data_IF_270031892984
#
_entry.id   IF_270031892984
#
_cell.length_a   1.000
_cell.length_b   1.000
_cell.length_c   1.000
_cell.angle_alpha   90.00
_cell.angle_beta   90.00
_cell.angle_gamma   90.00
#
_symmetry.space_group_name_H-M   'P 1'
#
loop_
_entity.id
_entity.type
_entity.pdbx_description
1 polymer ?
#
# COMPACT_ATOMS: atom_id res chain seq x y z
N UNK A 1 -18.06 15.71 16.36
CA UNK A 1 -17.00 16.53 16.75
C UNK A 1 -15.94 15.77 15.43
N UNK A 2 -15.60 16.55 14.51
CA UNK A 2 -14.65 15.87 13.81
C UNK A 2 -13.11 15.95 14.41
N UNK A 3 -12.87 14.90 14.31
CA UNK A 3 -10.98 15.01 14.36
C UNK A 3 -10.76 15.35 13.62
N UNK A 4 -9.58 16.52 13.34
CA UNK A 4 -9.37 16.82 12.06
C UNK A 4 -8.62 15.88 12.20
N UNK A 5 -7.88 14.69 10.80
CA UNK A 5 -6.97 14.53 10.57
C UNK A 5 -5.72 15.25 10.21
N UNK A 6 -4.88 15.60 10.83
CA UNK A 6 -3.77 16.81 10.72
C UNK A 6 -3.35 16.05 9.60
N UNK A 7 -3.23 16.85 8.82
CA UNK A 7 -2.95 16.99 7.47
C UNK A 7 -1.13 16.50 7.10
N UNK A 8 -0.94 15.90 6.25
CA UNK A 8 0.54 15.57 5.89
C UNK A 8 1.91 16.55 6.02
N UNK A 9 0.94 17.47 5.71
CA UNK A 9 1.83 19.15 5.75
C UNK A 9 2.36 19.01 7.49
N UNK A 10 0.78 19.30 8.24
CA UNK A 10 1.42 19.29 9.62
C UNK A 10 2.20 18.59 10.47
N UNK A 11 2.55 17.12 9.72
CA UNK A 11 3.29 16.10 10.39
C UNK A 11 4.55 16.30 9.63
N UNK A 12 4.39 16.41 8.53
CA UNK A 12 5.81 16.94 7.75
C UNK A 12 6.53 18.07 8.67
N UNK A 13 5.96 18.71 9.33
CA UNK A 13 6.54 20.28 9.68
C UNK A 13 7.31 19.73 11.16
N UNK A 14 6.72 18.83 11.66
CA UNK A 14 6.94 18.29 13.00
C UNK A 14 7.99 17.31 12.88
N UNK A 15 8.26 16.39 11.95
CA UNK A 15 8.75 15.01 11.67
C UNK A 15 9.64 15.22 10.54
N UNK A 16 9.19 15.79 9.43
CA UNK A 16 9.41 15.71 8.50
C UNK A 16 11.31 16.43 8.33
N UNK A 17 12.19 15.97 6.60
CA UNK A 17 13.44 15.76 6.56
C UNK A 17 14.00 17.94 6.93
N UNK A 18 12.80 18.67 7.05
CA UNK A 18 13.18 19.92 7.08
C UNK A 18 12.73 20.44 8.18
N UNK A 19 12.10 19.88 9.42
CA UNK A 19 11.94 20.30 10.66
C UNK A 19 13.23 20.91 11.38
N UNK A 20 12.56 21.73 12.13
CA UNK A 20 14.40 22.25 13.13
C UNK A 20 14.61 21.70 13.95
N UNK A 21 13.81 20.98 14.23
CA UNK A 21 14.08 20.06 16.10
C UNK A 21 13.53 18.77 15.71
N UNK A 22 13.89 17.66 15.42
CA UNK A 22 13.16 16.83 15.78
C UNK A 22 12.95 16.29 17.27
N UNK A 23 11.71 16.33 17.66
CA UNK A 23 11.43 15.98 19.45
C UNK A 23 12.06 14.40 19.12
N UNK A 24 12.41 14.49 20.44
CA UNK A 24 13.14 13.49 21.27
C UNK A 24 11.82 12.40 21.42
N UNK A 25 11.89 11.37 21.12
CA UNK A 25 10.63 10.57 21.23
C UNK A 25 11.21 9.15 21.78
N UNK A 26 10.40 8.70 22.52
CA UNK A 26 10.44 7.18 23.21
C UNK A 26 10.28 6.44 22.29
N UNK A 27 10.56 5.03 22.37
CA UNK A 27 10.17 3.97 22.17
C UNK A 27 8.59 3.76 22.24
N UNK A 28 7.92 3.74 23.19
CA UNK A 28 6.56 3.93 23.88
C UNK A 28 5.67 4.82 23.15
N UNK A 29 6.75 6.10 23.52
CA UNK A 29 5.73 7.21 22.07
C UNK A 29 5.58 6.94 20.66
N UNK A 30 6.87 6.17 20.69
CA UNK A 30 6.57 5.63 18.93
C UNK A 30 5.63 5.18 18.78
N UNK A 31 5.53 4.04 19.54
CA UNK A 31 4.43 2.79 19.25
C UNK A 31 2.97 3.26 19.98
N UNK A 32 2.72 4.72 20.37
CA UNK A 32 1.40 5.33 20.78
C UNK A 32 1.22 5.92 19.57
N UNK A 33 2.10 6.48 18.91
CA UNK A 33 1.76 7.60 17.53
C UNK A 33 1.51 6.46 16.04
N UNK A 34 2.54 5.28 16.21
CA UNK A 34 1.30 4.65 15.29
C UNK A 34 0.64 3.48 15.28
N UNK A 35 0.03 3.62 16.67
CA UNK A 35 -1.54 3.12 16.83
C UNK A 35 -2.65 4.10 16.85
N UNK A 36 -2.10 5.46 16.78
CA UNK A 36 -2.85 6.45 16.55
C UNK A 36 -3.39 6.78 14.89
N UNK A 37 -2.15 6.56 14.62
CA UNK A 37 -2.47 6.60 12.88
C UNK A 37 -3.15 5.60 12.56
N UNK A 38 -2.37 4.20 13.08
CA UNK A 38 -3.65 3.25 12.16
C UNK A 38 -4.74 3.03 12.67
N UNK A 39 -5.54 4.13 13.59
CA UNK A 39 -7.08 3.94 14.04
C UNK A 39 -7.54 5.69 13.30
N UNK A 40 -7.02 6.22 13.23
CA UNK A 40 -7.33 7.77 12.84
C UNK A 40 -7.83 7.70 11.07
N UNK A 41 -6.93 7.05 10.31
CA UNK A 41 -7.07 6.59 9.30
C UNK A 41 -8.62 5.87 9.01
N UNK A 42 -9.33 6.28 7.42
CA UNK A 42 -10.74 5.77 7.36
C UNK A 42 -10.44 4.62 6.36
N UNK A 43 -10.03 3.75 6.48
CA UNK A 43 -9.89 2.05 6.16
C UNK A 43 -10.30 0.90 6.34
N UNK A 44 -10.55 -0.13 6.28
CA UNK A 44 -10.87 -1.27 6.42
C UNK A 44 -10.04 -1.60 7.54
N UNK A 45 -8.36 -0.83 7.70
CA UNK A 45 -7.36 -1.70 8.68
C UNK A 45 -8.07 -1.59 10.08
N UNK A 46 -8.64 -0.41 10.42
CA UNK A 46 -8.82 -0.42 12.27
C UNK A 46 -9.65 -2.51 12.36
N UNK A 47 -10.53 -2.55 11.30
CA UNK A 47 -11.42 -3.91 11.75
C UNK A 47 -10.45 -5.29 11.44
N UNK A 48 -9.19 -4.62 10.20
CA UNK A 48 -8.66 -6.16 9.99
C UNK A 48 -7.51 -6.22 11.06
N UNK A 49 -7.06 -5.06 12.17
CA UNK A 49 -6.60 -5.53 13.42
C UNK A 49 -7.18 -5.40 14.39
N UNK A 50 -8.32 -5.47 14.23
CA UNK A 50 -9.52 -6.23 15.74
C UNK A 50 -9.50 -7.83 15.25
N UNK A 51 -9.54 -8.63 13.99
CA UNK A 51 -9.35 -9.53 14.13
C UNK A 51 -8.03 -10.56 14.04
N UNK A 52 -6.87 -9.42 13.77
CA UNK A 52 -5.19 -10.09 14.07
C UNK A 52 -5.37 -10.80 15.46
N UNK A 53 -4.54 -12.00 15.70
CA UNK A 53 -3.90 -12.36 16.68
C UNK A 53 -3.43 -11.29 17.65
N UNK A 54 -3.47 -11.17 19.05
CA UNK A 54 -3.29 -10.13 20.34
C UNK A 54 -1.63 -10.28 19.33
N UNK A 55 -0.25 -10.99 19.64
CA UNK A 55 0.29 -10.93 19.31
C UNK A 55 0.80 -9.88 18.13
N UNK A 56 0.09 -9.97 16.68
CA UNK A 56 0.62 -9.39 15.61
C UNK A 56 -0.26 -7.55 15.69
N UNK A 57 -1.25 -7.31 16.71
CA UNK A 57 -1.78 -6.28 16.38
C UNK A 57 -0.84 -5.31 16.52
N UNK A 58 0.01 -5.38 17.26
CA UNK A 58 1.52 -3.90 17.51
C UNK A 58 1.99 -3.64 16.48
N UNK A 59 2.66 -5.22 15.89
CA UNK A 59 3.63 -5.00 14.61
C UNK A 59 2.91 -4.31 13.53
N UNK A 60 1.61 -5.07 13.18
CA UNK A 60 0.64 -4.66 12.09
C UNK A 60 0.63 -3.35 12.10
N UNK A 61 -0.03 -2.30 12.89
CA UNK A 61 -0.06 -0.89 12.99
C UNK A 61 1.12 0.01 12.98
N UNK A 62 2.27 -0.64 13.48
CA UNK A 62 3.58 -0.10 13.21
C UNK A 62 3.92 -0.52 11.37
N UNK A 63 3.88 -1.53 10.93
CA UNK A 63 3.47 -1.53 8.92
C UNK A 63 3.04 -0.63 8.56
N UNK A 64 1.29 -1.06 9.16
CA UNK A 64 0.65 0.30 8.91
C UNK A 64 1.05 1.89 8.59
N UNK A 65 1.40 2.09 10.15
CA UNK A 65 1.65 3.57 10.07
C UNK A 65 3.11 3.89 8.97
N UNK A 66 3.80 3.16 8.97
CA UNK A 66 5.05 3.24 7.85
C UNK A 66 4.78 3.45 6.51
N UNK A 67 3.38 2.37 5.90
CA UNK A 67 3.17 2.48 4.44
C UNK A 67 1.84 3.83 4.40
N UNK A 68 1.46 4.41 5.57
CA UNK A 68 0.78 5.35 5.57
C UNK A 68 0.81 6.70 5.26
N UNK A 69 2.34 6.76 5.65
CA UNK A 69 3.55 7.92 5.57
C UNK A 69 4.01 7.55 4.53
N UNK A 70 4.21 6.54 3.71
CA UNK A 70 5.02 6.47 2.21
C UNK A 70 3.94 6.72 1.31
N UNK A 71 2.24 6.33 1.70
CA UNK A 71 1.05 6.86 0.62
C UNK A 71 0.69 8.05 0.75
N UNK A 72 0.80 8.95 2.13
CA UNK A 72 1.13 10.36 2.18
C UNK A 72 1.64 11.23 1.81
N UNK A 73 3.12 10.65 1.61
CA UNK A 73 4.04 11.52 0.95
C UNK A 73 4.20 11.65 -0.44
N UNK A 74 3.29 10.54 -1.08
CA UNK A 74 2.90 10.35 -2.92
C UNK A 74 1.33 10.89 -2.63
N UNK A 75 0.66 10.69 -2.17
CA UNK A 75 -1.34 11.27 -2.43
C UNK A 75 -1.51 12.96 -1.98
N UNK A 76 -0.65 12.96 -1.08
CA UNK A 76 -1.01 14.32 -0.20
C UNK A 76 -0.54 15.50 -0.91
N UNK A 77 0.49 15.23 -1.34
CA UNK A 77 1.62 15.96 -1.87
C UNK A 77 0.69 16.66 -3.42
N UNK A 78 0.53 18.05 -3.24
CA UNK A 78 0.54 18.84 -4.72
C UNK A 78 1.40 18.88 -6.03
N UNK A 79 2.75 18.75 -5.56
CA UNK A 79 4.01 18.74 -6.76
C UNK A 79 4.25 16.92 -6.52
N UNK A 80 4.28 16.79 -7.83
CA UNK A 80 5.08 15.31 -8.21
C UNK A 80 6.19 15.52 -7.39
N UNK A 81 7.48 16.42 -7.95
CA UNK A 81 8.93 16.76 -7.74
C UNK A 81 8.96 16.72 -6.55
N UNK A 82 7.92 17.35 -5.41
CA UNK A 82 8.07 17.02 -4.14
C UNK A 82 7.66 15.86 -3.32
N UNK A 83 6.85 15.12 -3.69
CA UNK A 83 6.71 13.54 -3.79
C UNK A 83 7.81 12.98 -3.58
N UNK A 84 8.57 13.11 -4.79
CA UNK A 84 9.59 12.17 -5.20
C UNK A 84 10.49 12.40 -4.06
N UNK A 85 10.93 13.39 -3.63
CA UNK A 85 12.10 14.36 -2.92
C UNK A 85 11.67 13.33 -1.32
N UNK A 86 10.28 13.57 -1.37
CA UNK A 86 9.91 13.16 0.13
C UNK A 86 9.93 11.38 0.35
N UNK A 87 9.19 10.92 -0.79
CA UNK A 87 9.63 9.82 -1.11
C UNK A 87 11.65 8.92 -0.87
N UNK A 88 12.14 10.15 -1.58
CA UNK A 88 13.49 9.45 -1.77
C UNK A 88 13.94 9.41 -0.24
N UNK A 89 13.49 10.86 0.88
CA UNK A 89 13.88 11.51 2.09
C UNK A 89 13.55 9.66 2.82
N UNK A 90 11.75 9.36 2.65
CA UNK A 90 11.33 8.33 3.59
C UNK A 90 12.28 6.84 3.39
N UNK A 91 12.94 6.51 2.50
CA UNK A 91 13.62 5.43 1.74
C UNK A 91 15.15 5.96 2.46
N UNK A 92 15.52 6.46 2.46
CA UNK A 92 16.81 7.26 3.52
C UNK A 92 16.39 7.13 5.09
N UNK A 93 15.22 7.16 5.64
CA UNK A 93 14.91 6.80 6.83
C UNK A 93 14.55 5.17 6.81
N UNK A 94 14.23 4.86 6.27
CA UNK A 94 14.05 2.94 5.96
C UNK A 94 15.29 2.30 5.96
N UNK A 95 16.74 3.29 5.30
CA UNK A 95 17.96 2.49 5.38
C UNK A 95 18.55 2.92 7.18
N UNK A 96 18.04 3.96 7.20
CA UNK A 96 18.20 4.69 8.96
C UNK A 96 17.66 3.27 9.92
N UNK A 97 16.76 3.12 9.64
CA UNK A 97 15.96 2.36 10.79
C UNK A 97 16.55 0.58 10.71
N UNK A 98 16.78 -0.14 8.85
CA UNK A 98 17.20 -1.19 9.29
C UNK A 98 18.95 -0.96 9.58
N UNK A 99 19.87 0.54 9.41
CA UNK A 99 20.78 0.60 10.10
C UNK A 99 21.18 0.88 11.54
N UNK A 100 20.14 1.37 12.20
CA UNK A 100 20.27 1.30 13.57
C UNK A 100 20.14 2.92 14.35
N UNK A 101 19.82 3.71 13.03
CA UNK A 101 19.55 5.28 13.64
C UNK A 101 18.47 5.93 12.92
N UNK A 102 17.64 5.31 13.28
CA UNK A 102 16.21 5.68 12.72
C UNK A 102 16.13 7.08 13.59
N UNK A 103 15.16 7.86 12.78
CA UNK A 103 14.98 9.48 13.33
C UNK A 103 13.46 9.34 13.66
N UNK A 104 12.36 9.28 12.60
CA UNK A 104 11.02 9.34 12.77
C UNK A 104 10.64 8.45 13.43
N UNK A 105 9.45 8.61 14.30
CA UNK A 105 8.69 8.12 15.10
C UNK A 105 8.58 7.10 14.50
N UNK A 106 7.79 6.71 13.75
CA UNK A 106 7.27 5.14 12.59
C UNK A 106 8.86 4.71 12.84
N UNK A 107 9.60 5.02 11.88
CA UNK A 107 10.91 4.25 11.36
C UNK A 107 11.66 3.55 13.15
N UNK A 108 11.74 4.59 14.27
CA UNK A 108 11.82 3.81 15.57
C UNK A 108 11.31 2.67 16.17
N UNK A 109 9.92 3.39 15.76
CA UNK A 109 8.99 1.30 16.19
C UNK A 109 8.89 0.38 15.16
N UNK A 110 9.63 1.01 14.14
CA UNK A 110 9.78 0.01 12.96
C UNK A 110 10.98 -0.84 13.00
N UNK A 111 11.58 -0.57 13.54
CA UNK A 111 13.21 -0.93 14.07
C UNK A 111 13.07 -2.37 14.84
N UNK A 112 12.19 -1.94 15.83
CA UNK A 112 12.10 -3.22 16.97
C UNK A 112 11.05 -4.37 16.29
N UNK A 113 10.37 -4.10 15.12
CA UNK A 113 9.70 -4.95 15.01
C UNK A 113 10.05 -5.70 13.86
N UNK A 114 11.12 -4.86 13.17
CA UNK A 114 12.35 -5.36 12.36
C UNK A 114 12.88 -6.56 12.76
N UNK A 115 13.42 -5.78 13.97
CA UNK A 115 14.83 -6.82 14.61
C UNK A 115 13.25 -8.24 15.06
N UNK A 116 12.73 -7.84 15.99
CA UNK A 116 11.82 -9.01 16.40
C UNK A 116 10.89 -9.81 15.90
N UNK A 117 10.73 -10.19 14.38
CA UNK A 117 10.20 -10.24 13.29
C UNK A 117 11.27 -10.56 12.13
N UNK A 118 12.71 -10.65 12.51
CA UNK A 118 13.59 -10.90 11.53
C UNK A 118 13.23 -10.36 9.71
N UNK A 119 12.50 -9.32 10.23
CA UNK A 119 12.05 -8.54 8.78
C UNK A 119 12.65 -8.19 7.63
N UNK A 120 12.49 -8.42 6.70
CA UNK A 120 13.36 -8.10 5.30
C UNK A 120 12.92 -6.79 4.82
N UNK A 121 14.51 -6.10 4.09
CA UNK A 121 14.02 -4.50 3.74
C UNK A 121 13.37 -4.98 2.49
N UNK A 122 13.88 -5.84 1.46
CA UNK A 122 13.46 -5.71 0.17
C UNK A 122 11.92 -5.27 -0.16
N UNK A 123 10.79 -5.77 0.58
CA UNK A 123 9.42 -5.66 0.81
C UNK A 123 9.08 -4.01 0.70
N UNK A 124 10.30 -3.40 1.80
CA UNK A 124 9.48 -2.31 2.40
C UNK A 124 10.23 -1.01 0.85
N UNK A 125 10.85 -1.83 0.19
CA UNK A 125 11.86 -0.87 -0.83
C UNK A 125 10.79 -0.90 -2.08
N UNK A 126 10.35 -2.24 -2.36
CA UNK A 126 9.15 -2.43 -3.36
C UNK A 126 8.12 -1.31 -3.20
N UNK A 127 7.59 -1.04 -1.52
CA UNK A 127 6.39 -0.43 -2.20
C UNK A 127 6.97 0.88 -2.22
N UNK A 128 8.21 1.31 -1.81
CA UNK A 128 8.63 2.84 -2.37
C UNK A 128 8.85 3.27 -3.96
N UNK A 129 9.40 1.72 -4.26
CA UNK A 129 9.37 1.67 -5.84
C UNK A 129 8.39 2.40 -6.51
N UNK A 130 6.94 1.34 -6.03
CA UNK A 130 5.14 1.88 -6.70
C UNK A 130 5.09 3.36 -6.10
N UNK A 131 5.20 3.69 -5.05
CA UNK A 131 4.76 5.04 -4.77
C UNK A 131 5.24 5.97 -5.52
N UNK A 132 7.19 5.63 -5.99
CA UNK A 132 7.52 6.58 -7.28
C UNK A 132 7.01 6.46 -8.66
N UNK A 133 6.88 5.05 -9.08
CA UNK A 133 6.29 5.15 -10.29
C UNK A 133 4.64 5.76 -10.56
N UNK A 134 4.06 5.83 -9.32
CA UNK A 134 2.83 6.44 -9.19
C UNK A 134 2.68 7.94 -9.55
N UNK A 135 3.89 8.21 -9.16
CA UNK A 135 4.41 9.65 -10.05
C UNK A 135 4.76 10.52 -11.37
N UNK A 136 5.10 8.76 -12.43
CA UNK A 136 5.36 8.47 -13.14
C UNK A 136 4.47 8.38 -14.54
N UNK A 137 4.21 7.69 -14.23
CA UNK A 137 3.35 6.42 -14.90
C UNK A 137 1.71 6.29 -14.85
N UNK A 138 0.67 6.88 -15.16
CA UNK A 138 -0.67 7.47 -15.10
C UNK A 138 -1.25 6.32 -15.63
N UNK A 139 -1.27 5.53 -16.55
CA UNK A 139 -1.72 4.34 -17.57
C UNK A 139 -0.72 3.41 -18.09
N UNK A 140 -1.68 2.37 -17.86
CA UNK A 140 -0.84 0.98 -18.12
C UNK A 140 -1.06 0.44 -19.99
N UNK A 141 -0.28 0.01 -20.38
CA UNK A 141 -0.52 0.03 -21.85
C UNK A 141 -1.31 -2.12 -21.95
N UNK A 142 -0.84 -3.05 -20.89
CA UNK A 142 -1.50 -4.28 -20.51
C UNK A 142 -1.18 -4.64 -19.69
N UNK A 143 -1.76 -5.56 -19.41
CA UNK A 143 -2.37 -6.56 -17.92
C UNK A 143 -1.16 -6.58 -17.39
N UNK A 144 -0.44 -7.44 -18.07
CA UNK A 144 1.44 -7.68 -17.46
C UNK A 144 1.75 -6.38 -17.12
N UNK A 145 2.00 -5.24 -17.23
CA UNK A 145 2.21 -3.79 -17.27
C UNK A 145 1.78 -3.73 -15.94
N UNK A 146 0.58 -3.89 -15.81
CA UNK A 146 -0.35 -3.67 -14.48
C UNK A 146 -0.05 -4.84 -12.90
N UNK A 147 0.34 -5.75 -14.08
CA UNK A 147 0.92 -7.00 -12.94
C UNK A 147 2.18 -6.75 -12.07
N UNK A 148 3.11 -6.08 -13.36
CA UNK A 148 4.34 -5.45 -12.51
C UNK A 148 4.60 -4.13 -11.84
N UNK A 149 3.44 -3.64 -11.53
CA UNK A 149 3.34 -2.46 -10.56
C UNK A 149 2.63 -3.42 -9.45
N UNK A 150 1.40 -4.33 -9.34
CA UNK A 150 1.02 -5.03 -8.26
C UNK A 150 1.81 -5.49 -7.69
N UNK A 151 2.77 -6.82 -8.41
CA UNK A 151 4.63 -6.57 -7.50
C UNK A 151 4.79 -5.86 -6.36
N UNK A 152 5.01 -4.68 -6.88
CA UNK A 152 5.43 -3.63 -6.11
C UNK A 152 4.40 -2.94 -5.17
N UNK A 153 3.52 -2.72 -5.58
CA UNK A 153 2.20 -1.86 -4.97
C UNK A 153 1.44 -3.15 -4.01
N UNK A 154 1.31 -3.62 -4.19
CA UNK A 154 0.33 -4.97 -3.26
C UNK A 154 0.99 -5.78 -2.52
N UNK A 155 2.02 -6.86 -3.44
CA UNK A 155 2.65 -8.16 -2.76
C UNK A 155 3.40 -8.02 -2.56
N UNK A 156 3.97 -7.00 -2.16
CA UNK A 156 4.74 -7.24 -0.45
C UNK A 156 4.27 -6.76 0.61
N UNK A 157 3.13 -6.36 1.18
CA UNK A 157 2.63 -5.84 2.08
C UNK A 157 2.06 -7.49 2.50
N UNK A 158 1.97 -8.25 1.85
CA UNK A 158 1.19 -9.57 1.70
C UNK A 158 2.29 -10.71 2.60
N UNK A 159 3.54 -10.61 1.85
CA UNK A 159 4.86 -11.01 2.34
C UNK A 159 4.78 -10.30 3.83
N UNK A 160 5.13 -9.46 3.91
CA UNK A 160 5.21 -8.88 5.22
C UNK A 160 4.48 -9.40 5.88
N UNK A 161 3.08 -9.68 6.07
CA UNK A 161 2.25 -9.97 7.09
C UNK A 161 1.90 -11.95 7.65
N UNK A 162 2.56 -11.92 6.55
CA UNK A 162 3.72 -13.59 6.28
C UNK A 162 4.23 -13.49 6.98
N UNK A 163 5.53 -12.93 6.74
CA UNK A 163 6.99 -12.89 7.54
C UNK A 163 6.33 -12.53 9.04
N UNK A 164 5.61 -12.04 9.55
CA UNK A 164 5.13 -11.31 10.72
C UNK A 164 4.50 -12.79 11.63
N UNK A 165 3.84 -13.26 10.46
CA UNK A 165 3.07 -14.83 11.42
C UNK A 165 4.13 -15.80 11.31
N UNK A 166 5.43 -15.56 10.88
CA UNK A 166 6.37 -16.96 10.85
C UNK A 166 6.32 -17.59 9.86
N UNK A 167 5.39 -17.16 8.67
CA UNK A 167 5.54 -18.26 7.20
C UNK A 167 6.46 -17.83 6.27
N UNK A 168 7.40 -18.47 5.62
CA UNK A 168 8.43 -18.33 5.42
C UNK A 168 8.43 -19.02 3.85
N UNK A 169 7.44 -20.08 3.45
CA UNK A 169 6.89 -21.09 2.42
C UNK A 169 6.58 -20.09 1.27
N UNK A 170 7.43 -20.75 0.67
CA UNK A 170 7.57 -20.17 -0.92
C UNK A 170 6.11 -20.56 -1.80
N UNK A 171 4.93 -21.64 -1.31
CA UNK A 171 3.74 -21.47 -1.81
C UNK A 171 2.77 -20.69 -1.03
N UNK A 172 3.04 -20.76 0.32
CA UNK A 172 2.24 -19.40 0.78
C UNK A 172 2.34 -17.94 0.35
N UNK A 173 3.96 -17.66 0.27
CA UNK A 173 3.69 -16.63 -0.89
C UNK A 173 3.62 -16.51 -1.99
N UNK A 174 3.49 -17.38 -2.90
CA UNK A 174 2.42 -17.35 -3.97
C UNK A 174 1.23 -17.55 -4.02
N UNK A 175 0.73 -17.74 -2.94
CA UNK A 175 -0.89 -17.61 -2.71
C UNK A 175 -1.38 -16.74 -2.01
N UNK A 176 -0.28 -15.93 -1.41
CA UNK A 176 -0.08 -14.55 -0.56
C UNK A 176 -0.16 -13.23 -1.82
N UNK A 177 1.18 -13.70 -2.28
CA UNK A 177 1.06 -13.01 -3.73
C UNK A 177 -0.38 -12.43 -4.59
N UNK A 178 -1.02 -14.34 -4.92
CA UNK A 178 -2.83 -13.73 -5.96
C UNK A 178 -3.06 -12.85 -5.12
N UNK A 179 -4.03 -13.05 -3.72
CA UNK A 179 -4.61 -13.23 -2.77
C UNK A 179 -4.73 -11.05 -3.05
N UNK A 180 -3.33 -10.19 -2.96
CA UNK A 180 -3.03 -9.10 -3.10
C UNK A 180 -2.63 -8.62 -3.84
N UNK A 181 -2.59 -8.96 -5.20
CA UNK A 181 -2.91 -8.61 -6.57
C UNK A 181 -4.53 -8.90 -7.14
N UNK A 182 -5.33 -9.46 -6.22
CA UNK A 182 -6.45 -9.69 -6.53
C UNK A 182 -6.91 -8.57 -5.87
N UNK A 183 -6.74 -8.49 -4.57
CA UNK A 183 -7.26 -7.13 -3.62
C UNK A 183 -7.24 -5.63 -4.84
N UNK A 184 -5.45 -6.15 -4.89
CA UNK A 184 -5.41 -4.27 -5.49
C UNK A 184 -6.32 -4.59 -7.10
N UNK A 185 -6.65 -5.41 -7.71
CA UNK A 185 -7.17 -5.09 -8.76
C UNK A 185 -8.61 -4.64 -8.62
N UNK A 186 -9.33 -5.50 -7.26
CA UNK A 186 -10.76 -5.30 -7.38
C UNK A 186 -10.43 -3.74 -6.65
N UNK A 187 -9.51 -3.23 -5.86
CA UNK A 187 -9.44 -1.81 -5.50
C UNK A 187 -9.86 -0.81 -7.06
N UNK A 188 -8.83 -1.27 -8.12
CA UNK A 188 -9.06 -0.15 -9.15
C UNK A 188 -10.25 -0.64 -9.99
N UNK A 189 -10.91 -1.58 -9.63
CA UNK A 189 -12.11 -1.70 -10.54
C UNK A 189 -13.42 -0.95 -9.60
N UNK A 190 -13.71 -1.06 -8.23
CA UNK A 190 -14.71 0.07 -7.68
C UNK A 190 -14.10 1.63 -7.79
N UNK A 191 -12.46 1.45 -8.24
CA UNK A 191 -12.31 3.43 -8.04
C UNK A 191 -12.38 3.67 -9.52
N UNK A 192 -12.46 3.35 -10.50
CA UNK A 192 -12.25 3.26 -12.41
C UNK A 192 -12.50 5.49 -12.37
N UNK A 193 -14.05 5.47 -11.84
CA UNK A 193 -13.87 6.64 -11.89
C UNK A 193 -13.21 7.77 -10.94
N UNK A 194 -12.80 7.54 -9.92
CA UNK A 194 -12.33 7.97 -9.09
C UNK A 194 -10.42 8.35 -9.51
N UNK A 195 -10.30 7.04 -9.71
CA UNK A 195 -8.87 7.24 -10.70
C UNK A 195 -8.55 8.06 -11.28
N UNK A 196 -10.01 7.95 -12.62
CA UNK A 196 -9.64 8.70 -13.85
C UNK A 196 -9.57 10.17 -13.34
N UNK A 197 -10.55 10.75 -12.11
CA UNK A 197 -10.73 12.24 -12.11
C UNK A 197 -9.49 12.51 -10.99
N UNK A 198 -8.44 11.65 -10.78
CA UNK A 198 -7.34 12.02 -10.35
C UNK A 198 -6.20 11.96 -11.49
N UNK A 199 -6.77 11.54 -12.73
CA UNK A 199 -5.90 11.53 -13.76
C UNK A 199 -5.48 10.26 -13.91
N UNK A 200 -5.45 9.05 -13.18
CA UNK A 200 -5.02 7.62 -13.37
C UNK A 200 -5.88 6.94 -14.17
N UNK A 201 -5.27 5.98 -14.92
CA UNK A 201 -6.18 4.72 -15.32
C UNK A 201 -5.58 3.12 -14.97
N UNK A 202 -5.67 2.65 -14.38
CA UNK A 202 -5.55 1.32 -14.05
C UNK A 202 -6.05 0.10 -15.06
N UNK A 203 -7.29 0.37 -15.32
CA UNK A 203 -7.51 -0.89 -16.91
C UNK A 203 -6.35 -0.47 -17.89
N UNK A 204 -6.24 -1.57 -18.18
CA UNK A 204 -4.69 -1.66 -19.25
C UNK A 204 -5.37 -1.31 -20.84
N UNK A 205 -4.92 -0.32 -21.34
CA UNK A 205 -5.37 0.42 -22.41
C UNK A 205 -5.28 -0.75 -23.82
N UNK A 206 -5.16 -2.26 -23.83
CA UNK A 206 -5.72 -3.37 -24.45
C UNK A 206 -6.86 -3.91 -24.46
N UNK A 207 -7.47 -3.81 -23.00
CA UNK A 207 -8.52 -4.42 -22.42
C UNK A 207 -9.89 -3.09 -23.00
N UNK A 208 -9.46 -2.42 -22.84
CA UNK A 208 -10.88 -1.54 -23.47
C UNK A 208 -11.26 -0.96 -24.96
N UNK A 209 -9.78 -1.33 -26.07
CA UNK A 209 -9.88 -1.60 -27.08
C UNK A 209 -10.25 -2.59 -27.70
N UNK A 210 -10.18 -4.37 -27.06
CA UNK A 210 -10.44 -5.44 -26.81
C UNK A 210 -12.12 -5.29 -27.15
N UNK A 211 -12.66 -4.73 -26.17
CA UNK A 211 -14.21 -4.99 -26.04
C UNK A 211 -15.16 -3.42 -26.86
N UNK A 212 -13.98 -2.96 -27.34
CA UNK A 212 -14.67 -1.22 -27.87
C UNK A 212 -15.15 -0.45 -26.86
N UNK A 213 -14.35 -0.14 -26.35
CA UNK A 213 -14.91 0.93 -24.91
C UNK A 213 -13.82 1.39 -25.32
N UNK A 214 -14.27 3.12 -25.81
CA UNK A 214 -13.36 4.14 -26.37
C UNK A 214 -12.93 5.56 -25.15
N UNK A 215 -12.01 6.78 -25.46
CA UNK A 215 -11.21 7.27 -24.28
C UNK A 215 -12.67 7.97 -24.03
N UNK A 216 -13.47 8.26 -24.82
CA UNK A 216 -14.73 9.24 -25.13
C UNK A 216 -15.66 9.08 -24.30
N UNK A 217 -15.98 7.76 -24.16
CA UNK A 217 -16.73 7.00 -23.39
C UNK A 217 -15.92 6.52 -22.17
N UNK A 218 -14.95 6.57 -21.56
CA UNK A 218 -14.04 6.78 -20.07
C UNK A 218 -14.41 8.07 -19.97
N UNK A 219 -14.12 9.27 -20.28
CA UNK A 219 -13.91 10.56 -20.13
C UNK A 219 -15.88 10.95 -19.79
N UNK A 220 -16.35 10.89 -20.34
CA UNK A 220 -17.60 11.02 -20.32
C UNK A 220 -18.43 9.95 -19.97
N UNK A 221 -17.72 8.95 -18.94
CA UNK A 221 -18.51 7.95 -17.85
C UNK A 221 -19.56 7.15 -18.28
N UNK A 222 -19.75 6.95 -19.27
CA UNK A 222 -20.45 6.33 -20.24
C UNK A 222 -20.58 4.51 -19.57
N UNK A 223 -21.75 4.01 -19.12
CA UNK A 223 -22.02 2.91 -19.22
C UNK A 223 -22.87 2.07 -19.96
N UNK A 224 -22.24 1.76 -20.37
CA UNK A 224 -22.59 0.82 -21.94
C UNK A 224 -22.21 -0.54 -22.05
N UNK A 225 -23.05 -1.56 -22.99
CA UNK A 225 -22.50 -3.16 -22.52
C UNK A 225 -21.41 -3.29 -22.53
N UNK A 226 -20.28 -2.69 -23.67
CA UNK A 226 -19.12 -2.63 -23.71
C UNK A 226 -18.62 -2.52 -22.36
N UNK A 227 -18.64 -1.33 -21.75
CA UNK A 227 -18.15 -1.37 -20.25
C UNK A 227 -18.08 -2.45 -19.19
N UNK A 228 -19.94 -2.83 -19.28
CA UNK A 228 -20.26 -4.01 -18.98
C UNK A 228 -19.48 -5.45 -18.83
N UNK A 229 -19.39 -5.52 -20.36
CA UNK A 229 -18.57 -6.35 -20.45
C UNK A 229 -16.78 -6.90 -19.83
N UNK A 230 -16.37 -5.35 -20.38
CA UNK A 230 -15.37 -4.81 -20.07
C UNK A 230 -15.14 -5.06 -18.81
N UNK A 231 -15.69 -4.46 -17.19
CA UNK A 231 -15.53 -4.92 -16.26
C UNK A 231 -15.84 -6.39 -15.73
N UNK A 232 -16.88 -6.88 -16.56
CA UNK A 232 -16.88 -8.55 -15.87
C UNK A 232 -15.57 -8.78 -16.34
N UNK A 233 -14.75 -8.96 -17.64
CA UNK A 233 -13.63 -9.31 -17.70
C UNK A 233 -12.60 -9.41 -16.92
N UNK A 234 -12.72 -7.66 -16.14
CA UNK A 234 -11.47 -7.53 -15.13
C UNK A 234 -11.81 -8.20 -13.85
N UNK A 235 -13.15 -7.72 -13.55
CA UNK A 235 -13.52 -9.03 -13.01
C UNK A 235 -13.86 -10.70 -12.59
N UNK A 236 -13.55 -11.14 -13.65
CA UNK A 236 -13.30 -12.41 -13.65
C UNK A 236 -11.34 -13.07 -13.51
N UNK A 237 -10.86 -11.86 -14.12
CA UNK A 237 -9.40 -11.91 -13.49
C UNK A 237 -8.78 -12.11 -12.36
N UNK A 238 -9.62 -10.80 -11.09
CA UNK A 238 -9.18 -10.71 -9.76
C UNK A 238 -10.14 -11.94 -9.02
N UNK A 239 -11.01 -12.24 -9.74
CA UNK A 239 -11.67 -13.65 -8.84
C UNK A 239 -10.80 -15.06 -8.97
N UNK A 240 -10.04 -15.21 -10.29
CA UNK A 240 -9.19 -16.39 -10.87
C UNK A 240 -8.30 -16.06 -9.58
N UNK A 241 -7.78 -14.62 -9.35
CA UNK A 241 -6.15 -14.58 -8.58
C UNK A 241 -6.75 -15.25 -7.08
N UNK A 242 -7.65 -14.95 -6.91
CA UNK A 242 -8.34 -15.15 -5.33
C UNK A 242 -8.68 -17.15 -5.27
N UNK A 243 -8.99 -16.92 -6.26
CA UNK A 243 -8.98 -18.90 -6.73
C UNK A 243 -7.76 -19.55 -6.27
N UNK A 244 -7.05 -18.97 -6.95
CA UNK A 244 -5.30 -19.08 -7.13
C UNK A 244 -4.98 -19.43 -5.67
N UNK A 245 -5.30 -17.98 -4.35
CA UNK A 245 -4.31 -17.95 -3.52
C UNK A 245 -5.47 -18.70 -2.57
N UNK A 246 -6.23 -19.28 -2.82
CA UNK A 246 -7.16 -19.53 -1.60
C UNK A 246 -7.17 -20.63 -0.70
N UNK A 247 -6.05 -21.52 -0.82
CA UNK A 247 -5.40 -22.49 -0.05
C UNK A 247 -4.42 -21.64 1.34
N UNK A 248 -4.19 -20.17 0.81
CA UNK A 248 -3.77 -19.53 2.10
C UNK A 248 -3.92 -19.61 3.32
N UNK A 249 -5.39 -19.95 3.71
CA UNK A 249 -5.82 -20.09 4.94
C UNK A 249 -5.17 -21.39 5.78
N UNK A 250 -5.05 -22.06 5.26
CA UNK A 250 -5.02 -23.39 5.78
C UNK A 250 -3.35 -23.73 5.89
N UNK A 251 -2.40 -22.66 5.69
CA UNK A 251 -0.85 -22.71 5.76
C UNK A 251 -0.48 -21.84 6.57
N UNK A 252 -1.02 -20.85 7.52
CA UNK A 252 -1.30 -20.41 8.28
C UNK A 252 -1.14 -20.34 9.77
N UNK A 253 -0.05 -20.50 10.52
CA UNK A 253 -0.23 -21.30 11.95
C UNK A 253 -1.58 -20.54 13.24
N UNK A 254 -2.06 -21.58 13.06
CA UNK A 254 -3.49 -20.95 14.40
C UNK A 254 -4.67 -21.10 14.07
N UNK A 255 -5.41 -21.47 12.68
CA UNK A 255 -6.30 -21.05 11.90
C UNK A 255 -6.56 -22.70 11.84
#
# INVERSE_FOLDING_TARGET
MTVATVGVEAELAVWGPEAVSCPDCSLDEAHVYCRKLARTHYENFPLLLGLAPRRLRRPLAVVYAWCRWADDLADEIESPERSLELLKWWREELAACFGGTPRHPVSLALQEVVNDFDLHRRPFDDLLDAFVQDQRLLEYQSYDQLLAYCRNSANPVGRIVLALSGVVDAQAVACSDAICTGLQLANFWQDVRRDHQAGRVYLPREDPQRFGYDDDSLAGRVTNDAFLDLMRFEVDRARQLFGDGRSLPGMLPGV
#
